data_IF_020213355098
#
_entry.id   IF_020213355098
#
_cell.length_a   1.000
_cell.length_b   1.000
_cell.length_c   1.000
_cell.angle_alpha   90.00
_cell.angle_beta   90.00
_cell.angle_gamma   90.00
#
_symmetry.space_group_name_H-M   'P 1'
#
loop_
_entity.id
_entity.type
_entity.pdbx_description
1 polymer ?
#
# COMPACT_ATOMS: atom_id res chain seq x y z
N UNK A 1 -9.48 8.58 10.41
CA UNK A 1 -8.38 8.36 9.90
C UNK A 1 -8.62 8.16 8.63
N UNK A 2 -8.06 9.31 7.69
CA UNK A 2 -9.19 9.38 6.60
C UNK A 2 -8.42 8.07 5.17
N UNK A 3 -9.66 7.72 4.65
CA UNK A 3 -9.70 7.00 3.30
C UNK A 3 -8.79 7.33 2.31
N UNK A 4 -8.23 8.42 2.23
CA UNK A 4 -6.99 8.84 1.24
C UNK A 4 -5.71 7.89 1.63
N UNK A 5 -5.43 7.70 2.64
CA UNK A 5 -4.65 7.40 2.66
C UNK A 5 -4.00 5.82 2.52
N UNK A 6 -5.34 4.98 2.68
CA UNK A 6 -5.26 3.70 2.46
C UNK A 6 -4.89 4.10 0.66
N UNK A 7 -6.01 4.55 -0.02
CA UNK A 7 -5.92 4.39 -1.08
C UNK A 7 -4.80 4.08 -2.00
N UNK A 8 -4.16 5.81 -1.46
CA UNK A 8 -3.03 6.78 -2.13
C UNK A 8 -1.84 5.26 -1.63
N UNK A 9 -1.70 4.34 -0.49
CA UNK A 9 -0.72 3.05 -0.49
C UNK A 9 -1.35 2.35 -1.50
N UNK A 10 -1.92 1.50 -1.34
CA UNK A 10 -3.24 0.60 -2.26
C UNK A 10 -2.36 0.97 -3.97
N UNK A 11 -2.71 2.34 -4.47
CA UNK A 11 -2.19 2.63 -5.85
C UNK A 11 -0.74 3.03 -5.86
N UNK A 12 0.09 3.14 -5.01
CA UNK A 12 1.55 3.12 -5.00
C UNK A 12 2.09 1.66 -4.66
N UNK A 13 1.01 0.51 -4.32
CA UNK A 13 1.89 -0.35 -4.55
C UNK A 13 1.42 -1.19 -6.31
N UNK A 14 0.08 -0.51 -6.77
CA UNK A 14 -0.02 -0.96 -7.92
C UNK A 14 0.93 -0.58 -8.56
N UNK A 15 0.99 0.84 -8.98
CA UNK A 15 1.41 1.35 -9.66
C UNK A 15 3.14 1.64 -9.92
N UNK A 16 3.59 0.56 -8.73
CA UNK A 16 5.09 0.68 -8.05
C UNK A 16 5.82 2.18 -7.71
N UNK A 17 5.12 2.87 -7.06
CA UNK A 17 5.23 4.28 -7.00
C UNK A 17 5.56 4.46 -5.69
N UNK A 18 6.59 5.28 -5.23
CA UNK A 18 7.10 5.76 -3.89
C UNK A 18 5.46 6.88 -2.90
N UNK A 19 5.23 5.94 -1.80
CA UNK A 19 3.92 7.37 -1.36
C UNK A 19 4.93 8.43 -1.02
N UNK A 20 6.01 9.09 -1.30
CA UNK A 20 6.65 10.61 -0.76
C UNK A 20 5.66 11.52 -1.42
N UNK A 21 5.84 11.33 -3.60
CA UNK A 21 5.30 11.66 -4.31
C UNK A 21 4.01 12.28 -3.89
N UNK A 22 3.16 11.49 -3.29
CA UNK A 22 1.85 11.90 -2.65
C UNK A 22 1.61 12.71 -1.05
N UNK A 23 3.23 12.96 -1.04
CA UNK A 23 3.23 13.18 0.36
C UNK A 23 3.20 12.76 1.86
N UNK A 24 2.71 11.17 1.74
CA UNK A 24 2.90 10.62 2.85
C UNK A 24 4.37 10.08 3.27
N UNK A 25 4.06 10.75 4.55
CA UNK A 25 5.71 10.30 5.65
C UNK A 25 6.05 8.62 5.80
N UNK A 26 6.70 8.21 5.56
CA UNK A 26 7.24 6.72 6.23
C UNK A 26 6.78 6.41 7.44
N UNK A 27 6.24 6.77 8.33
CA UNK A 27 5.76 6.29 9.91
C UNK A 27 4.27 6.04 9.15
N UNK A 28 3.51 6.92 8.75
CA UNK A 28 2.18 6.77 8.15
C UNK A 28 1.88 5.90 7.49
N UNK A 29 3.04 5.86 6.23
CA UNK A 29 2.84 4.87 4.92
C UNK A 29 3.14 3.28 6.14
N UNK A 30 4.10 3.22 6.82
CA UNK A 30 4.41 1.76 7.61
C UNK A 30 2.80 1.43 8.39
N UNK A 31 1.98 2.29 8.79
CA UNK A 31 1.02 2.36 9.45
C UNK A 31 -0.71 1.53 8.81
N UNK A 32 -0.35 2.58 7.28
CA UNK A 32 -1.16 1.86 6.83
C UNK A 32 -0.94 0.39 6.13
N UNK A 33 0.53 0.04 5.86
CA UNK A 33 0.47 -1.02 5.38
C UNK A 33 0.57 -1.93 6.37
N UNK A 34 0.71 -1.95 7.43
CA UNK A 34 0.55 -2.91 8.61
C UNK A 34 -1.00 -3.39 8.45
N UNK A 35 -2.08 -2.26 8.36
CA UNK A 35 -3.46 -2.42 8.39
C UNK A 35 -3.87 -2.99 7.37
N UNK A 36 -3.31 -2.80 6.06
CA UNK A 36 -3.56 -3.05 4.66
C UNK A 36 -3.57 -5.34 4.78
N UNK A 37 -2.42 -5.30 5.67
CA UNK A 37 -2.01 -6.81 5.75
C UNK A 37 -2.80 -7.61 6.57
N UNK A 38 -3.23 -6.69 8.48
CA UNK A 38 -4.18 -6.88 8.78
C UNK A 38 -5.68 -7.59 7.78
N UNK A 39 -5.85 -6.10 7.20
CA UNK A 39 -7.43 -6.50 6.63
C UNK A 39 -7.25 -7.20 5.44
N UNK A 40 -6.61 -7.98 5.06
CA UNK A 40 -6.05 -8.45 4.07
C UNK A 40 -6.03 -8.35 2.38
N UNK A 41 -6.13 -6.45 2.66
CA UNK A 41 -5.82 -6.01 1.33
C UNK A 41 -4.70 -5.88 0.59
N UNK A 42 -3.58 -5.88 0.79
CA UNK A 42 -1.99 -6.84 0.30
C UNK A 42 -1.51 -8.04 0.63
N UNK A 43 -1.18 -8.85 0.24
CA UNK A 43 0.33 -9.63 0.51
C UNK A 43 1.37 -9.69 0.20
N UNK A 44 2.33 -10.39 1.30
CA UNK A 44 4.08 -10.43 0.56
C UNK A 44 4.06 -11.36 -0.07
N UNK A 45 5.18 -11.12 -1.20
CA UNK A 45 5.45 -12.42 -1.75
C UNK A 45 6.75 -13.23 -1.53
N UNK A 46 7.19 -12.11 -0.33
CA UNK A 46 8.71 -12.95 0.64
C UNK A 46 9.01 -12.90 1.52
N UNK A 47 9.04 -13.83 2.00
CA UNK A 47 9.06 -14.27 3.84
C UNK A 47 10.60 -13.33 4.46
N UNK A 48 10.68 -12.26 3.27
CA UNK A 48 12.35 -11.56 3.94
C UNK A 48 12.01 -10.40 4.98
N UNK A 49 12.09 -10.70 5.89
CA UNK A 49 11.99 -9.86 7.16
C UNK A 49 11.39 -8.46 6.99
N UNK A 50 10.49 -7.96 7.55
CA UNK A 50 9.88 -6.59 8.04
C UNK A 50 9.94 -5.44 7.40
N UNK A 51 11.12 -5.36 6.08
CA UNK A 51 11.74 -3.90 5.60
C UNK A 51 10.11 -4.00 4.45
N UNK A 52 9.57 -3.07 4.69
CA UNK A 52 8.74 -2.15 3.89
C UNK A 52 9.10 -1.85 2.35
N UNK A 53 10.09 -0.87 2.82
CA UNK A 53 10.91 -0.06 2.03
C UNK A 53 12.29 -0.19 1.22
N UNK A 54 12.64 -0.64 0.25
CA UNK A 54 13.45 -0.83 -0.12
C UNK A 54 14.23 -0.03 -1.35
N UNK A 55 15.15 1.09 -0.95
CA UNK A 55 15.70 1.85 -1.82
C UNK A 55 14.07 2.59 -2.61
N UNK A 56 13.29 3.29 -1.68
CA UNK A 56 12.33 3.90 -1.48
C UNK A 56 10.78 3.28 -2.75
N UNK A 57 11.31 2.29 -2.87
CA UNK A 57 9.89 1.21 -3.46
C UNK A 57 9.51 0.05 -2.75
N UNK A 58 8.10 0.25 -2.92
CA UNK A 58 6.86 -0.88 -2.52
C UNK A 58 7.31 -2.24 -2.81
N UNK A 59 8.22 -2.60 -2.99
CA UNK A 59 8.33 -3.80 -4.33
C UNK A 59 8.41 -4.93 -3.77
N UNK A 60 7.61 -5.33 -2.28
CA UNK A 60 7.46 -6.83 -1.95
C UNK A 60 6.30 -7.28 -1.63
N UNK A 61 4.86 -6.09 -2.13
CA UNK A 61 3.45 -6.60 -1.52
C UNK A 61 2.34 -6.65 -3.08
N UNK A 62 1.78 -8.15 -3.05
CA UNK A 62 0.83 -7.71 -4.19
C UNK A 62 -0.95 -7.84 -3.31
N UNK A 63 -1.18 -6.68 -4.24
CA UNK A 63 -2.83 -6.48 -4.38
C UNK A 63 -3.60 -7.71 -4.41
N UNK A 64 -4.45 -7.99 -3.32
CA UNK A 64 -5.45 -9.29 -3.23
C UNK A 64 -6.65 -8.57 -4.21
N UNK A 65 -7.23 -8.96 -4.27
CA UNK A 65 -8.92 -9.04 -5.53
C UNK A 65 -9.54 -7.98 -4.55
N UNK A 66 -9.45 -8.14 -3.54
CA UNK A 66 -9.88 -7.01 -2.26
C UNK A 66 -9.92 -5.79 -2.13
N UNK A 67 -7.81 -5.98 -2.49
CA UNK A 67 -8.01 -4.54 -2.87
C UNK A 67 -7.96 -3.60 -4.17
N UNK A 68 -8.14 -4.53 -5.08
CA UNK A 68 -8.36 -3.88 -6.32
C UNK A 68 -9.56 -3.51 -6.92
N UNK A 69 -10.29 -4.07 -5.91
CA UNK A 69 -12.18 -3.76 -5.88
C UNK A 69 -12.24 -2.85 -4.96
N UNK A 70 -11.69 -2.23 -4.00
CA UNK A 70 -11.60 -0.99 -3.23
C UNK A 70 -10.95 -0.07 -3.78
N UNK A 71 -9.71 -0.55 -4.57
CA UNK A 71 -8.99 0.60 -5.51
C UNK A 71 -10.54 1.19 -6.84
N UNK A 72 -10.79 0.11 -7.41
CA UNK A 72 -11.36 0.87 -8.26
C UNK A 72 -13.20 0.98 -7.66
N UNK A 73 -13.27 0.91 -6.04
CA UNK A 73 -14.75 1.70 -5.58
C UNK A 73 -14.32 3.17 -5.47
N UNK A 74 -13.40 3.35 -4.87
CA UNK A 74 -12.54 4.46 -4.65
C UNK A 74 -12.01 5.51 -5.55
N UNK A 75 -11.41 4.81 -6.88
CA UNK A 75 -10.95 5.43 -7.89
C UNK A 75 -11.57 5.84 -8.67
N UNK A 76 -12.77 6.36 -8.52
CA UNK A 76 -13.34 7.16 -9.42
C UNK A 76 -12.77 8.53 -9.85
N UNK A 77 -12.27 8.69 -10.85
CA UNK A 77 -11.50 9.94 -11.19
C UNK A 77 -13.20 10.89 -11.53
#
# INVERSE_FOLDING_TARGET
MTADNKLIVLKCIRDNRNPKDFGLKDLRTNKVLHLLLSDRYITKESDDKMIFFKDGALRKFKLTSKAEAYINEYDTE
#
